data_IF_302633659146
#
_entry.id   IF_302633659146
#
_cell.length_a   1.000
_cell.length_b   1.000
_cell.length_c   1.000
_cell.angle_alpha   90.00
_cell.angle_beta   90.00
_cell.angle_gamma   90.00
#
_symmetry.space_group_name_H-M   'P 1'
#
loop_
_entity.id
_entity.type
_entity.pdbx_description
1 polymer ?
#
# COMPACT_ATOMS: atom_id res chain seq x y z
N UNK A 1 8.52 9.69 -7.98
CA UNK A 1 7.16 9.88 -7.47
C UNK A 1 7.14 10.88 -8.60
N UNK A 2 5.32 10.73 -9.04
CA UNK A 2 4.62 11.48 -10.38
C UNK A 2 5.28 13.28 -9.93
N UNK A 3 5.42 13.57 -11.16
CA UNK A 3 5.45 15.25 -11.13
C UNK A 3 4.87 16.06 -10.14
N UNK A 4 3.32 15.88 -9.98
CA UNK A 4 2.15 16.21 -9.18
C UNK A 4 1.08 15.28 -8.83
N UNK A 5 0.78 15.71 -7.74
CA UNK A 5 -0.08 14.36 -6.63
C UNK A 5 -1.33 15.40 -6.92
N UNK A 6 -2.49 14.77 -7.94
CA UNK A 6 -3.93 15.55 -7.92
C UNK A 6 -4.74 14.80 -6.82
N UNK A 7 -5.52 15.96 -6.57
CA UNK A 7 -6.81 15.35 -5.73
C UNK A 7 -6.41 14.95 -4.46
N UNK A 8 -5.48 15.22 -3.39
CA UNK A 8 -5.11 14.11 -2.70
C UNK A 8 -4.98 15.20 -1.19
N UNK A 9 -5.40 16.32 -1.11
CA UNK A 9 -5.25 17.56 -0.24
C UNK A 9 -5.83 16.86 0.71
N UNK A 10 -7.02 16.60 1.22
CA UNK A 10 -7.81 16.28 2.28
C UNK A 10 -7.54 15.12 3.00
N UNK A 11 -7.01 14.30 2.13
CA UNK A 11 -5.78 13.59 2.79
C UNK A 11 -4.64 13.22 3.72
N UNK A 12 -3.74 14.74 3.06
CA UNK A 12 -2.51 15.75 3.08
C UNK A 12 -3.30 16.16 4.54
N UNK A 13 -4.41 16.69 4.66
CA UNK A 13 -4.86 17.57 5.66
C UNK A 13 -5.26 16.55 6.82
N UNK A 14 -5.67 15.53 6.62
CA UNK A 14 -6.16 14.47 7.67
C UNK A 14 -4.90 13.88 8.26
N UNK A 15 -3.71 13.50 8.02
CA UNK A 15 -2.70 13.38 7.91
C UNK A 15 -1.93 14.10 9.07
N UNK A 16 -2.18 15.90 8.61
CA UNK A 16 -1.62 16.44 8.68
C UNK A 16 -2.04 16.94 10.48
N UNK A 17 -3.19 16.56 10.40
CA UNK A 17 -4.15 16.35 11.88
C UNK A 17 -3.18 15.66 12.82
N UNK A 18 -3.02 14.16 12.17
CA UNK A 18 -2.71 13.34 12.98
C UNK A 18 -0.99 13.20 13.48
N UNK A 19 -0.58 14.02 13.30
CA UNK A 19 0.71 14.78 13.50
C UNK A 19 0.79 15.78 14.20
N UNK A 20 -0.30 16.24 14.91
CA UNK A 20 -0.52 17.05 15.63
C UNK A 20 -0.90 16.61 17.31
N UNK A 21 -0.96 15.83 16.98
CA UNK A 21 -1.34 13.99 18.95
C UNK A 21 0.26 14.35 19.23
N UNK A 22 -0.11 14.54 20.94
CA UNK A 22 1.35 14.73 21.69
C UNK A 22 0.95 13.34 22.34
N UNK A 23 0.20 12.66 22.38
CA UNK A 23 -0.52 11.37 22.88
C UNK A 23 -0.82 10.21 21.30
N UNK A 24 -0.05 9.46 21.11
CA UNK A 24 -1.41 8.95 19.77
C UNK A 24 -2.03 7.69 20.34
N UNK A 25 -3.31 8.72 19.60
CA UNK A 25 -4.81 8.34 20.05
C UNK A 25 -5.14 7.65 18.72
N UNK A 26 -4.43 8.02 17.78
CA UNK A 26 -4.92 6.75 16.06
C UNK A 26 -3.53 6.68 15.30
N UNK A 27 -3.74 5.21 14.90
CA UNK A 27 -2.51 5.45 14.04
C UNK A 27 -3.48 5.65 12.61
N UNK A 28 -2.62 5.49 11.27
CA UNK A 28 -3.20 6.10 10.17
C UNK A 28 -3.51 4.39 9.60
N UNK A 29 -4.14 4.09 8.67
CA UNK A 29 -4.24 3.06 7.87
C UNK A 29 -4.72 4.10 6.03
N UNK A 30 -3.85 3.94 5.44
CA UNK A 30 -4.28 4.28 3.65
C UNK A 30 -4.97 2.65 3.48
N UNK A 31 -6.16 2.75 2.43
CA UNK A 31 -6.32 1.66 1.76
C UNK A 31 -7.14 2.10 0.88
N UNK A 32 -7.55 1.43 -0.49
CA UNK A 32 -7.88 1.19 -1.69
C UNK A 32 -6.99 0.20 -2.54
N UNK A 33 -8.15 0.24 -3.47
CA UNK A 33 -7.47 -0.66 -4.99
C UNK A 33 -6.56 -0.39 -5.68
N UNK A 34 -5.56 -1.54 -6.20
CA UNK A 34 -4.40 -1.21 -6.72
C UNK A 34 -4.28 -0.26 -8.08
N UNK A 35 -3.19 0.64 -8.12
CA UNK A 35 -3.14 1.91 -8.60
C UNK A 35 -4.30 3.29 -8.17
N UNK A 36 -4.12 3.37 -7.34
CA UNK A 36 -5.54 4.89 -6.85
C UNK A 36 -4.37 5.24 -6.25
N UNK A 37 -2.90 5.63 -5.92
CA UNK A 37 -1.61 6.21 -5.66
C UNK A 37 -1.26 5.79 -4.04
N UNK A 38 -2.09 4.91 -3.40
CA UNK A 38 -1.51 4.72 -2.15
C UNK A 38 0.02 5.01 -1.66
N UNK A 39 1.27 4.29 -2.12
CA UNK A 39 2.37 4.20 -2.15
C UNK A 39 2.44 5.62 -2.56
N UNK A 40 2.65 6.34 -3.65
CA UNK A 40 2.85 7.63 -3.90
C UNK A 40 2.67 8.89 -2.62
N UNK A 41 1.28 8.92 -2.28
CA UNK A 41 0.63 9.67 -1.55
C UNK A 41 1.58 9.40 0.18
N UNK A 42 1.63 7.54 0.76
CA UNK A 42 3.00 7.29 1.79
C UNK A 42 4.11 8.25 1.45
N UNK A 43 4.53 8.30 0.54
CA UNK A 43 5.92 8.41 0.09
C UNK A 43 5.41 10.04 0.12
N UNK A 44 4.35 11.48 -0.40
CA UNK A 44 4.03 12.58 -0.07
C UNK A 44 4.11 12.61 1.68
N UNK A 45 3.95 12.06 2.26
CA UNK A 45 3.62 11.91 3.70
C UNK A 45 4.88 12.11 4.26
N UNK A 46 6.00 11.32 4.15
CA UNK A 46 7.17 11.12 4.51
C UNK A 46 8.15 13.37 4.46
N UNK A 47 8.11 13.70 3.41
CA UNK A 47 8.87 14.90 3.93
C UNK A 47 7.57 15.87 4.75
N UNK A 48 6.57 15.64 4.38
CA UNK A 48 5.31 16.55 5.59
C UNK A 48 5.60 15.99 7.11
N UNK A 49 6.00 14.63 7.52
CA UNK A 49 6.33 14.24 8.71
C UNK A 49 7.58 14.79 9.08
N UNK A 50 8.55 14.78 8.37
CA UNK A 50 9.92 15.71 8.84
C UNK A 50 9.81 16.39 8.86
N UNK A 51 9.02 17.46 8.11
CA UNK A 51 8.80 18.80 8.37
C UNK A 51 8.65 19.79 9.60
N UNK A 52 7.47 18.39 10.43
CA UNK A 52 6.96 18.87 11.62
C UNK A 52 7.83 18.61 12.78
N UNK A 53 9.03 17.56 12.32
CA UNK A 53 9.73 17.16 13.41
C UNK A 53 9.25 15.71 13.94
N UNK A 54 8.86 14.85 13.43
CA UNK A 54 8.32 13.61 13.24
C UNK A 54 9.37 12.90 12.56
N UNK A 55 10.15 11.64 13.38
CA UNK A 55 11.43 10.27 12.60
C UNK A 55 10.36 9.96 11.69
N UNK A 56 10.63 9.04 10.74
CA UNK A 56 10.16 8.00 9.63
C UNK A 56 11.32 6.62 9.26
N UNK A 57 10.61 6.10 9.65
CA UNK A 57 11.14 4.59 9.15
C UNK A 57 10.00 3.54 9.07
N UNK A 58 10.28 2.60 7.89
CA UNK A 58 9.69 2.00 7.34
C UNK A 58 9.71 1.18 5.74
N UNK A 59 9.50 0.37 5.47
CA UNK A 59 9.24 -0.56 3.69
C UNK A 59 8.57 -0.53 3.48
N UNK A 60 8.09 -1.80 2.10
CA UNK A 60 7.07 -2.36 1.61
C UNK A 60 7.01 -3.63 2.92
N UNK A 61 6.48 -4.38 3.19
CA UNK A 61 6.17 -5.28 4.25
C UNK A 61 5.87 -6.49 3.20
N UNK A 62 7.21 -7.69 3.13
CA UNK A 62 7.25 -8.53 2.32
C UNK A 62 6.45 -10.01 2.74
N UNK A 63 6.21 -10.61 2.28
CA UNK A 63 5.47 -12.03 2.73
C UNK A 63 6.61 -12.69 3.74
N UNK A 64 7.86 -12.66 3.08
CA UNK A 64 9.03 -13.10 4.30
C UNK A 64 8.96 -12.24 5.56
N UNK A 65 8.56 -11.21 5.62
CA UNK A 65 8.42 -10.48 7.29
C UNK A 65 7.37 -10.99 7.96
N UNK A 66 6.10 -11.67 7.13
CA UNK A 66 4.57 -12.27 7.83
C UNK A 66 5.04 -13.31 8.14
N UNK A 67 6.42 -14.02 7.87
CA UNK A 67 6.04 -15.47 8.65
C UNK A 67 6.31 -16.06 10.01
N UNK A 68 7.43 -14.83 10.61
CA UNK A 68 7.35 -15.19 12.05
C UNK A 68 7.16 -13.93 12.66
N UNK A 69 7.19 -14.34 14.37
CA UNK A 69 6.88 -12.99 15.15
C UNK A 69 8.67 -12.58 15.36
N UNK A 70 9.43 -13.34 14.70
CA UNK A 70 10.88 -12.63 15.08
C UNK A 70 11.10 -12.67 13.62
N UNK A 71 10.51 -12.48 12.54
CA UNK A 71 10.71 -11.55 11.40
C UNK A 71 10.28 -10.11 11.41
N UNK A 72 8.69 -10.16 12.28
CA UNK A 72 8.87 -9.11 12.96
C UNK A 72 9.97 -8.04 13.49
N UNK A 73 10.10 -9.05 14.73
CA UNK A 73 11.59 -8.42 15.14
C UNK A 73 12.50 -7.63 14.99
N UNK A 74 12.91 -8.40 13.95
CA UNK A 74 14.10 -8.21 13.11
C UNK A 74 13.88 -7.01 12.21
N UNK A 75 12.28 -6.80 11.20
CA UNK A 75 12.08 -5.62 10.68
C UNK A 75 12.19 -4.61 11.71
N UNK A 76 11.50 -4.57 12.38
CA UNK A 76 11.15 -3.12 13.17
C UNK A 76 12.61 -3.04 14.23
N UNK A 77 13.51 -3.75 13.95
CA UNK A 77 14.86 -3.71 14.40
C UNK A 77 15.83 -3.09 13.50
N UNK A 78 15.77 -3.39 12.47
CA UNK A 78 16.43 -2.91 10.94
C UNK A 78 16.00 -1.96 10.78
N UNK A 79 15.05 -1.35 11.05
CA UNK A 79 14.00 0.36 10.75
C UNK A 79 14.64 0.92 11.32
N UNK A 80 14.73 1.06 12.88
CA UNK A 80 15.26 2.04 13.81
C UNK A 80 16.31 2.33 13.88
N UNK A 81 17.31 0.95 13.63
CA UNK A 81 18.55 1.13 13.32
C UNK A 81 18.86 2.42 12.23
N UNK A 82 18.04 2.27 11.02
CA UNK A 82 18.09 3.15 10.58
C UNK A 82 18.60 4.68 10.53
N UNK A 83 17.82 5.36 11.63
CA UNK A 83 17.62 6.74 12.15
C UNK A 83 18.44 6.95 13.57
N UNK A 84 18.83 5.52 14.14
CA UNK A 84 19.39 5.45 15.78
C UNK A 84 20.96 5.51 15.56
N UNK A 85 21.86 4.65 14.28
CA UNK A 85 22.97 4.13 14.05
C UNK A 85 23.95 5.43 14.20
N UNK A 86 23.69 6.57 14.50
CA UNK A 86 24.42 7.54 14.60
C UNK A 86 24.32 8.32 16.08
N UNK A 87 23.32 7.58 16.63
CA UNK A 87 23.40 8.14 18.44
C UNK A 87 24.27 7.27 19.30
N UNK A 88 25.32 7.76 19.60
CA UNK A 88 26.32 7.44 20.97
C UNK A 88 25.20 7.00 21.99
N UNK A 89 25.55 5.70 22.42
CA UNK A 89 24.90 5.03 23.84
C UNK A 89 26.23 5.17 24.67
N UNK A 90 27.80 4.83 24.51
CA UNK A 90 28.32 4.97 25.77
C UNK A 90 29.40 5.53 24.43
N UNK A 91 30.42 5.79 25.60
CA UNK A 91 32.08 6.35 24.83
C UNK A 91 32.75 5.64 25.74
N UNK A 92 34.08 5.15 25.42
CA UNK A 92 35.07 4.76 26.38
C UNK A 92 36.49 5.02 26.03
N UNK A 93 37.23 5.35 26.82
CA UNK A 93 38.77 6.33 26.64
C UNK A 93 39.47 4.80 26.48
N UNK A 94 39.49 4.14 25.52
CA UNK A 94 41.00 3.52 25.52
C UNK A 94 42.27 3.74 25.09
N UNK A 95 42.71 3.40 26.41
CA UNK A 95 44.64 3.90 26.61
C UNK A 95 45.02 2.59 25.71
N UNK A 96 45.58 2.21 24.95
CA UNK A 96 46.86 1.43 23.88
C UNK A 96 47.87 1.88 24.45
N UNK A 97 48.61 0.98 24.87
CA UNK A 97 49.35 0.99 25.60
C UNK A 97 50.85 0.76 24.56
N UNK A 98 51.45 1.81 24.22
CA UNK A 98 51.56 2.13 22.81
C UNK A 98 52.18 3.68 22.29
N UNK A 99 53.15 3.52 21.76
CA UNK A 99 53.52 4.98 21.31
C UNK A 99 51.96 5.86 21.05
N UNK A 100 51.39 5.77 20.69
CA UNK A 100 49.99 7.39 20.54
C UNK A 100 49.90 7.67 22.00
N UNK A 101 50.17 9.27 21.85
CA UNK A 101 49.76 10.43 22.97
C UNK A 101 48.45 10.36 23.67
N UNK A 102 47.15 10.13 22.50
CA UNK A 102 46.04 10.15 22.43
C UNK A 102 45.04 9.08 22.73
N UNK A 103 44.07 9.17 23.80
CA UNK A 103 43.53 7.87 23.99
C UNK A 103 42.62 8.12 22.22
N UNK A 104 41.94 6.78 22.00
CA UNK A 104 41.05 6.46 21.35
C UNK A 104 39.99 6.16 22.28
N UNK A 105 38.82 7.16 21.18
CA UNK A 105 37.60 7.43 22.09
C UNK A 105 36.81 6.19 21.12
N UNK A 106 36.38 5.19 21.71
CA UNK A 106 35.38 3.72 21.05
C UNK A 106 34.23 4.59 21.61
N UNK A 107 33.23 4.62 20.73
CA UNK A 107 32.21 5.40 20.60
C UNK A 107 31.22 4.01 20.24
N UNK A 108 30.35 3.49 20.91
CA UNK A 108 29.42 2.35 20.62
C UNK A 108 27.71 3.17 20.39
N UNK A 109 27.76 3.24 19.20
CA UNK A 109 26.30 3.60 18.83
C UNK A 109 25.30 2.81 18.80
N UNK A 110 23.85 3.79 18.68
CA UNK A 110 22.95 2.36 18.17
C UNK A 110 22.15 1.91 17.49
N UNK A 111 22.87 1.49 17.01
CA UNK A 111 23.37 0.62 15.51
C UNK A 111 22.17 -0.41 15.62
N UNK A 112 22.32 -1.46 14.49
CA UNK A 112 21.40 -3.10 14.13
C UNK A 112 22.18 -3.40 15.39
N UNK A 113 23.26 -3.94 15.23
CA UNK A 113 24.07 -4.90 16.27
C UNK A 113 24.10 -4.71 17.89
N UNK A 114 24.25 -3.50 17.87
CA UNK A 114 23.72 -3.10 19.58
C UNK A 114 22.09 -3.15 20.08
N UNK A 115 21.42 -2.60 18.82
CA UNK A 115 19.71 -3.06 19.36
C UNK A 115 19.64 -4.77 19.13
N UNK A 116 19.99 -5.41 18.65
CA UNK A 116 19.96 -7.19 18.27
C UNK A 116 20.31 -7.34 19.64
N UNK A 117 21.84 -7.36 20.05
CA UNK A 117 22.25 -7.79 21.57
C UNK A 117 21.72 -7.18 22.34
N UNK A 118 21.08 -6.01 22.70
CA UNK A 118 20.34 -5.98 23.92
C UNK A 118 18.73 -6.62 23.70
N UNK A 119 18.15 -6.91 22.23
CA UNK A 119 17.22 -7.65 22.23
C UNK A 119 17.10 -9.04 22.68
N UNK A 120 18.05 -9.61 22.39
CA UNK A 120 18.80 -11.19 22.77
C UNK A 120 19.17 -11.29 24.37
N UNK A 121 19.53 -9.95 25.23
CA UNK A 121 19.21 -10.17 26.90
C UNK A 121 18.46 -10.05 27.69
N UNK A 122 17.63 -9.17 26.62
CA UNK A 122 15.81 -8.98 27.07
C UNK A 122 15.38 -10.45 27.84
N UNK A 123 14.94 -11.22 28.79
CA UNK A 123 14.20 -11.85 29.06
C UNK A 123 12.55 -11.50 28.44
N UNK A 124 11.81 -13.14 28.54
CA UNK A 124 10.67 -13.43 27.92
C UNK A 124 10.31 -13.21 26.64
N UNK A 125 9.02 -13.52 25.98
CA UNK A 125 8.50 -13.74 24.91
C UNK A 125 8.79 -12.39 23.80
N UNK A 126 8.47 -12.89 22.24
CA UNK A 126 9.21 -11.81 21.32
C UNK A 126 8.33 -10.55 21.29
N UNK A 127 7.53 -10.26 22.00
CA UNK A 127 6.44 -9.21 22.74
C UNK A 127 7.06 -8.66 23.84
N UNK A 128 7.89 -9.30 24.62
CA UNK A 128 8.13 -8.48 25.66
C UNK A 128 9.50 -7.91 25.68
N UNK A 129 10.65 -8.89 24.63
CA UNK A 129 11.45 -8.45 24.03
C UNK A 129 11.53 -7.23 23.01
N UNK A 130 10.68 -6.92 22.31
CA UNK A 130 10.18 -5.56 21.46
C UNK A 130 9.71 -4.44 22.08
N UNK A 131 8.88 -4.58 22.94
CA UNK A 131 8.12 -3.45 24.02
C UNK A 131 9.38 -3.35 24.55
N UNK A 132 10.42 -4.08 25.41
CA UNK A 132 11.01 -3.24 26.01
C UNK A 132 12.80 -2.44 25.17
N UNK A 133 12.88 -3.15 24.11
CA UNK A 133 13.62 -2.56 23.23
C UNK A 133 13.36 -1.25 22.69
N UNK A 134 12.34 -0.86 22.37
CA UNK A 134 11.36 0.03 21.65
C UNK A 134 11.61 1.26 22.54
N UNK A 135 11.21 0.64 23.70
CA UNK A 135 11.03 2.01 25.22
C UNK A 135 12.82 1.84 25.11
N UNK A 136 13.73 1.26 25.40
CA UNK A 136 15.05 1.79 25.70
C UNK A 136 15.62 2.94 24.33
N UNK A 137 15.34 2.17 23.02
CA UNK A 137 15.70 2.85 21.93
C UNK A 137 15.10 4.92 22.37
N UNK A 138 13.49 4.75 22.28
CA UNK A 138 13.18 5.92 22.44
C UNK A 138 13.85 6.73 23.30
N UNK A 139 14.35 6.32 24.83
CA UNK A 139 15.30 6.85 25.93
C UNK A 139 16.60 7.55 25.23
N UNK A 140 17.03 7.19 24.02
CA UNK A 140 17.70 7.76 23.49
C UNK A 140 17.74 9.05 22.53
N UNK A 141 16.40 8.49 21.73
CA UNK A 141 16.29 9.14 20.37
C UNK A 141 15.46 10.38 21.03
N UNK A 142 14.65 10.43 22.29
CA UNK A 142 14.24 11.54 22.49
C UNK A 142 15.08 12.45 22.76
N UNK A 143 16.38 12.05 23.03
CA UNK A 143 17.26 13.38 23.30
C UNK A 143 17.37 14.59 22.09
N UNK A 144 17.34 13.95 20.99
CA UNK A 144 17.20 14.67 19.73
C UNK A 144 15.75 15.38 19.18
N UNK A 145 15.41 15.73 20.23
CA UNK A 145 14.05 16.32 20.90
C UNK A 145 12.98 16.20 19.36
N UNK A 146 12.59 15.22 18.75
CA UNK A 146 11.83 14.50 17.99
C UNK A 146 10.67 14.76 18.73
N UNK A 147 9.03 15.26 17.75
CA UNK A 147 7.92 14.80 17.95
C UNK A 147 7.85 13.81 18.79
N UNK A 148 8.15 12.34 17.73
CA UNK A 148 7.69 11.23 18.15
C UNK A 148 8.47 10.26 16.77
N UNK A 149 7.83 8.89 16.58
CA UNK A 149 8.47 8.21 15.31
C UNK A 149 7.04 7.50 14.92
N UNK A 150 7.81 7.26 13.39
CA UNK A 150 6.98 6.99 12.55
C UNK A 150 6.98 5.47 12.25
N UNK A 151 6.45 4.29 12.14
CA UNK A 151 6.73 3.00 11.31
C UNK A 151 6.04 3.21 10.01
N UNK A 152 6.20 2.97 8.93
CA UNK A 152 5.38 3.30 7.87
C UNK A 152 5.73 2.39 6.90
N UNK A 153 4.61 1.42 6.78
CA UNK A 153 4.31 0.05 5.72
C UNK A 153 3.89 0.53 5.04
N UNK A 154 4.55 -0.27 3.54
CA UNK A 154 3.31 -0.75 2.54
C UNK A 154 3.01 -2.04 2.45
N UNK A 155 2.14 -2.23 1.52
CA UNK A 155 1.67 -3.89 1.46
C UNK A 155 1.67 -4.76 2.66
N UNK A 156 1.20 -3.98 3.67
CA UNK A 156 0.90 -4.09 4.39
C UNK A 156 -0.35 -5.24 4.60
N UNK A 157 -1.03 -5.61 3.76
CA UNK A 157 -2.01 -6.59 3.63
C UNK A 157 -0.99 -8.08 3.81
N UNK A 158 -0.03 -8.05 3.17
CA UNK A 158 0.65 -9.21 3.35
C UNK A 158 1.17 -9.74 4.57
N UNK A 159 0.93 -9.08 6.08
CA UNK A 159 0.43 -9.47 7.43
C UNK A 159 -0.86 -10.16 7.63
N UNK A 160 0.03 -11.21 8.18
CA UNK A 160 -1.09 -11.81 8.54
C UNK A 160 -0.99 -13.00 9.79
N UNK A 161 -2.17 -13.52 10.46
CA UNK A 161 -1.55 -14.65 11.52
C UNK A 161 -1.56 -16.06 11.10
N UNK A 162 -0.83 -16.86 11.64
CA UNK A 162 -0.61 -17.90 10.62
C UNK A 162 -0.68 -19.10 12.09
N UNK A 163 -2.09 -19.67 12.44
CA UNK A 163 -2.74 -19.84 13.99
C UNK A 163 -2.15 -21.75 14.07
N UNK A 164 -2.53 -21.92 12.11
CA UNK A 164 -1.43 -23.67 12.65
C UNK A 164 -0.12 -23.94 13.00
N UNK A 165 1.06 -22.50 12.82
CA UNK A 165 2.04 -22.74 12.75
C UNK A 165 2.39 -21.98 14.22
N UNK A 166 0.95 -21.45 15.03
CA UNK A 166 1.50 -20.77 15.92
C UNK A 166 2.15 -19.71 16.28
N UNK A 167 2.27 -18.67 15.01
CA UNK A 167 3.01 -17.42 14.61
C UNK A 167 1.45 -16.52 14.85
N UNK A 168 1.95 -15.53 15.27
CA UNK A 168 1.12 -14.59 15.35
C UNK A 168 1.58 -13.40 14.87
N UNK A 169 1.94 -12.80 13.72
CA UNK A 169 3.36 -11.61 13.68
C UNK A 169 2.20 -10.32 14.12
N UNK A 170 1.32 -10.24 12.96
CA UNK A 170 0.51 -9.09 12.87
C UNK A 170 -0.34 -8.77 14.42
N UNK A 171 -0.74 -9.51 14.93
CA UNK A 171 -1.25 -9.64 16.09
C UNK A 171 0.35 -8.86 17.34
N UNK A 172 0.73 -9.36 16.76
CA UNK A 172 2.20 -8.99 17.74
C UNK A 172 2.52 -7.70 17.50
N UNK A 173 2.40 -7.34 15.93
CA UNK A 173 2.98 -6.10 15.85
C UNK A 173 1.94 -4.87 16.21
N UNK A 174 0.59 -5.01 16.47
CA UNK A 174 -0.92 -4.52 17.15
C UNK A 174 -0.42 -4.33 18.55
N UNK A 175 -0.54 -5.41 19.15
CA UNK A 175 0.05 -5.63 20.56
C UNK A 175 1.13 -4.49 20.88
N UNK A 176 2.34 -5.02 20.31
CA UNK A 176 3.59 -3.67 20.75
C UNK A 176 3.01 -2.40 20.36
N UNK A 177 2.77 -2.26 19.53
CA UNK A 177 2.22 -0.90 18.99
C UNK A 177 1.32 0.04 20.49
N UNK A 178 -0.08 -0.96 20.17
CA UNK A 178 -0.42 -0.54 21.76
C UNK A 178 -0.29 -0.58 23.36
N UNK A 179 0.80 -1.30 23.13
CA UNK A 179 1.73 -1.37 24.71
C UNK A 179 2.38 0.18 24.66
N UNK A 180 3.33 0.39 23.38
CA UNK A 180 4.05 1.65 23.49
C UNK A 180 3.59 2.84 24.07
N UNK A 181 2.18 3.23 22.77
CA UNK A 181 1.49 4.04 23.05
C UNK A 181 0.74 4.17 24.72
N UNK A 182 0.02 3.38 25.08
CA UNK A 182 -0.25 3.09 26.59
C UNK A 182 1.39 3.82 27.18
N UNK A 183 2.41 3.75 27.23
CA UNK A 183 3.11 4.62 28.12
C UNK A 183 3.66 6.25 27.54
N UNK A 184 2.77 6.62 26.78
CA UNK A 184 3.05 7.95 25.73
C UNK A 184 3.92 8.03 25.53
N UNK A 185 4.37 6.87 24.87
CA UNK A 185 5.80 7.49 24.05
C UNK A 185 5.31 7.13 22.63
N UNK A 186 5.63 8.46 21.56
CA UNK A 186 4.81 9.23 20.60
C UNK A 186 5.20 8.14 19.23
N UNK A 187 5.03 6.34 19.19
CA UNK A 187 5.29 5.83 17.96
C UNK A 187 4.00 5.52 17.69
N UNK A 188 4.21 6.04 15.80
CA UNK A 188 2.93 5.96 15.38
C UNK A 188 3.33 5.38 14.11
N UNK A 189 1.85 3.82 13.72
CA UNK A 189 1.88 3.14 12.68
C UNK A 189 1.10 3.45 11.56
N UNK A 190 1.55 3.72 10.65
CA UNK A 190 1.34 3.93 9.55
C UNK A 190 1.18 2.76 8.45
N UNK A 191 0.29 2.05 8.01
CA UNK A 191 -0.08 1.17 7.10
C UNK A 191 -0.48 1.56 6.15
N UNK A 192 0.09 1.04 4.68
CA UNK A 192 -0.65 0.79 3.40
C UNK A 192 -0.78 -0.07 2.95
N UNK A 193 -2.23 -0.85 2.13
CA UNK A 193 -2.68 -1.74 1.72
C UNK A 193 -3.63 -1.81 0.84
N UNK A 194 -4.50 -3.14 0.34
CA UNK A 194 -5.83 -3.09 -0.20
C UNK A 194 -6.61 -3.28 0.86
N UNK A 195 -8.54 -3.58 0.26
CA UNK A 195 -8.78 -3.26 1.36
C UNK A 195 -9.00 -4.77 2.09
N UNK A 196 -8.86 -4.87 1.99
CA UNK A 196 -8.52 -6.71 2.94
C UNK A 196 -8.01 -5.93 4.41
N UNK A 197 -7.00 -5.19 4.09
CA UNK A 197 -6.43 -5.33 5.21
C UNK A 197 -7.33 -4.44 6.99
N UNK A 198 -7.76 -4.17 6.88
CA UNK A 198 -8.67 -3.56 7.88
C UNK A 198 -9.20 -4.61 8.42
N UNK A 199 -10.15 -5.30 7.69
CA UNK A 199 -10.94 -6.76 8.17
C UNK A 199 -9.66 -7.46 8.84
N UNK A 200 -8.64 -7.74 8.36
CA UNK A 200 -7.49 -8.71 8.67
C UNK A 200 -7.32 -7.88 10.08
N UNK A 201 -7.08 -6.59 10.03
CA UNK A 201 -6.69 -6.02 11.52
C UNK A 201 -7.74 -5.83 13.17
N UNK A 202 -8.92 -6.44 12.26
CA UNK A 202 -9.62 -6.30 13.31
C UNK A 202 -10.24 -7.94 13.71
N UNK A 203 -9.88 -8.85 12.77
CA UNK A 203 -9.89 -10.36 13.37
C UNK A 203 -8.82 -10.56 13.99
N UNK A 204 -7.43 -10.12 13.41
CA UNK A 204 -6.56 -10.34 14.54
C UNK A 204 -6.91 -9.97 16.39
N UNK A 205 -7.18 -8.28 15.91
CA UNK A 205 -7.53 -7.94 17.06
C UNK A 205 -8.76 -6.78 17.12
N UNK A 206 -9.62 -7.07 18.05
CA UNK A 206 -11.17 -6.53 18.09
C UNK A 206 -10.62 -4.57 18.34
N UNK A 207 -10.08 -4.36 18.73
CA UNK A 207 -9.74 -3.08 19.30
C UNK A 207 -8.35 -2.10 18.27
N UNK A 208 -8.44 -2.64 17.23
CA UNK A 208 -8.04 -2.33 15.81
C UNK A 208 -8.87 -1.21 15.00
N UNK A 209 -10.65 -1.25 15.47
CA UNK A 209 -11.30 -0.56 15.30
C UNK A 209 -11.12 0.75 15.83
N UNK A 210 -10.54 1.15 17.00
CA UNK A 210 -10.43 2.18 17.36
C UNK A 210 -9.02 2.44 17.29
N UNK A 211 -7.90 1.84 17.16
CA UNK A 211 -6.78 2.46 16.96
C UNK A 211 -6.46 2.94 15.72
N UNK A 212 -6.82 2.85 14.40
CA UNK A 212 -6.43 3.26 13.31
C UNK A 212 -8.00 4.22 12.89
N UNK A 213 -6.98 5.61 13.03
CA UNK A 213 -8.04 6.57 11.58
C UNK A 213 -8.07 6.01 10.35
N UNK A 214 -8.58 5.78 9.21
CA UNK A 214 -8.87 4.84 8.29
C UNK A 214 -9.41 5.87 6.92
N UNK A 215 -7.94 6.05 6.27
CA UNK A 215 -8.61 6.83 4.78
C UNK A 215 -8.80 5.80 3.97
N UNK A 216 -9.76 5.69 2.94
CA UNK A 216 -10.05 4.88 1.71
C UNK A 216 -9.47 5.89 0.52
N UNK A 217 -8.70 5.87 0.06
CA UNK A 217 -8.33 6.00 -1.06
C UNK A 217 -8.80 5.39 -2.69
N UNK A 218 -9.84 6.36 -3.12
CA UNK A 218 -10.58 6.42 -4.60
C UNK A 218 -10.12 6.69 -5.64
N UNK A 219 -10.83 6.90 -6.46
CA UNK A 219 -10.71 7.10 -8.29
C UNK A 219 -10.46 8.66 -7.89
N UNK A 220 -9.75 9.19 -8.52
CA UNK A 220 -10.17 10.77 -8.99
C UNK A 220 -10.96 11.14 -9.81
N UNK A 221 -11.87 11.87 -8.95
CA UNK A 221 -12.59 12.54 -9.97
C UNK A 221 -12.49 13.16 -11.35
N UNK A 222 -13.15 13.86 -12.02
CA UNK A 222 -12.94 14.58 -13.63
C UNK A 222 -11.66 15.44 -13.32
N UNK A 223 -11.99 16.52 -12.50
CA UNK A 223 -11.27 17.91 -12.34
C UNK A 223 -9.64 17.40 -11.90
N UNK A 224 -9.81 16.54 -10.84
CA UNK A 224 -8.43 16.05 -10.58
C UNK A 224 -7.57 15.12 -11.66
N UNK A 225 -8.71 14.30 -12.13
CA UNK A 225 -7.89 13.17 -13.38
C UNK A 225 -7.43 14.57 -14.45
N UNK A 226 -8.44 16.05 -15.05
CA UNK A 226 -7.65 16.70 -15.96
C UNK A 226 -6.23 17.39 -15.19
N UNK A 227 -6.46 17.90 -13.88
CA UNK A 227 -5.07 18.36 -13.15
C UNK A 227 -3.72 17.18 -13.43
N UNK A 228 -3.90 15.84 -13.21
CA UNK A 228 -3.15 14.74 -13.10
C UNK A 228 -2.67 14.59 -14.69
N UNK A 229 -3.53 15.24 -15.62
CA UNK A 229 -2.82 15.14 -17.16
C UNK A 229 -2.38 16.19 -17.22
N UNK A 230 -3.17 17.16 -17.19
CA UNK A 230 -2.13 18.64 -18.04
C UNK A 230 -1.42 19.37 -16.99
N UNK A 231 -1.23 19.46 -15.78
CA UNK A 231 0.00 19.97 -14.39
C UNK A 231 0.77 19.51 -14.72
N UNK A 232 1.31 18.06 -14.96
CA UNK A 232 2.44 17.59 -15.55
C UNK A 232 3.13 18.30 -16.77
N UNK A 233 2.06 18.45 -17.84
CA UNK A 233 2.83 18.80 -19.46
C UNK A 233 3.35 20.43 -18.97
N UNK A 234 2.21 20.71 -17.98
CA UNK A 234 2.90 22.54 -17.81
C UNK A 234 3.68 22.55 -17.44
N UNK A 235 4.24 22.05 -15.74
CA UNK A 235 5.80 22.28 -15.23
C UNK A 235 6.65 21.62 -16.17
N UNK A 236 6.68 20.77 -16.70
CA UNK A 236 7.56 20.23 -17.44
C UNK A 236 7.84 21.17 -19.08
N UNK A 237 7.56 21.86 -19.24
CA UNK A 237 7.30 22.76 -19.98
C UNK A 237 7.12 21.77 -21.48
N UNK A 238 6.29 20.91 -21.60
CA UNK A 238 6.53 19.97 -22.49
C UNK A 238 5.94 20.47 -24.02
N UNK A 239 6.41 20.17 -25.12
CA UNK A 239 5.85 20.83 -26.37
C UNK A 239 4.62 20.12 -26.44
N UNK A 240 4.27 18.98 -26.17
CA UNK A 240 3.04 18.15 -26.49
C UNK A 240 1.90 18.91 -25.80
N UNK A 241 0.86 19.48 -26.96
CA UNK A 241 -0.43 20.07 -26.39
C UNK A 241 -1.74 19.12 -26.65
N UNK A 242 -2.43 18.21 -25.88
CA UNK A 242 -3.90 17.79 -25.87
C UNK A 242 -4.75 18.56 -25.95
N UNK A 243 -5.28 18.52 -26.88
CA UNK A 243 -6.76 18.84 -26.82
C UNK A 243 -7.97 18.71 -25.49
N UNK A 244 -9.04 19.42 -25.49
CA UNK A 244 -10.04 18.97 -24.69
C UNK A 244 -10.57 17.54 -24.96
N UNK A 245 -11.19 17.00 -26.28
CA UNK A 245 -11.06 15.59 -26.49
C UNK A 245 -10.31 15.03 -26.60
N UNK A 246 -8.81 15.10 -26.49
CA UNK A 246 -7.90 14.40 -25.82
C UNK A 246 -8.20 13.98 -24.36
N UNK A 247 -7.76 15.00 -23.64
CA UNK A 247 -8.03 14.73 -22.22
C UNK A 247 -9.18 14.24 -21.92
N UNK A 248 -10.64 14.49 -22.45
CA UNK A 248 -11.63 14.09 -21.85
C UNK A 248 -11.86 12.27 -22.10
N UNK A 249 -10.93 12.16 -23.69
CA UNK A 249 -10.72 10.19 -24.07
C UNK A 249 -9.92 9.64 -22.69
N UNK A 250 -8.58 9.97 -22.14
CA UNK A 250 -7.74 10.12 -21.44
C UNK A 250 -8.65 9.74 -19.98
N UNK A 251 -9.54 10.90 -19.28
CA UNK A 251 -10.22 10.92 -18.63
C UNK A 251 -11.22 9.68 -18.17
N UNK A 252 -11.65 9.40 -19.78
CA UNK A 252 -13.04 8.30 -19.51
C UNK A 252 -12.63 6.88 -19.47
N UNK A 253 -11.32 6.68 -20.68
CA UNK A 253 -10.55 5.51 -20.31
C UNK A 253 -9.69 4.89 -19.48
N UNK A 254 -8.98 5.96 -18.85
CA UNK A 254 -8.43 5.66 -17.40
C UNK A 254 -9.22 5.46 -16.19
N UNK A 255 -10.80 5.85 -16.32
CA UNK A 255 -11.89 5.90 -15.58
C UNK A 255 -11.27 6.66 -14.06
N UNK A 256 -10.23 7.64 -13.80
CA UNK A 256 -9.57 8.31 -12.67
C UNK A 256 -9.00 7.43 -12.32
N UNK A 257 -8.42 6.44 -12.65
CA UNK A 257 -7.26 5.43 -12.15
C UNK A 257 -5.87 6.54 -12.07
N UNK A 258 -5.31 6.85 -11.23
CA UNK A 258 -3.91 7.24 -11.05
C UNK A 258 -2.79 6.80 -11.94
N UNK A 259 -2.68 5.50 -11.93
CA UNK A 259 -1.97 4.27 -12.57
C UNK A 259 -2.33 4.39 -14.11
N UNK A 260 -3.82 4.58 -14.89
CA UNK A 260 -4.02 3.99 -15.67
C UNK A 260 -3.88 5.61 -16.34
N UNK A 261 -4.32 6.49 -15.64
CA UNK A 261 -3.93 7.95 -16.17
C UNK A 261 -2.42 8.09 -16.57
N UNK A 262 -1.29 7.87 -16.01
CA UNK A 262 -0.38 7.95 -16.20
C UNK A 262 0.34 6.27 -16.97
N UNK A 263 -0.23 5.33 -17.80
CA UNK A 263 -0.32 4.63 -18.32
C UNK A 263 -0.42 5.34 -19.52
N UNK A 264 -1.87 5.63 -19.95
CA UNK A 264 -2.52 5.94 -20.92
C UNK A 264 -1.31 7.46 -21.51
N UNK A 265 -1.26 8.50 -20.74
CA UNK A 265 -0.65 9.76 -20.86
C UNK A 265 0.99 8.93 -21.57
N UNK A 266 1.85 8.44 -21.02
CA UNK A 266 3.02 7.90 -21.54
C UNK A 266 2.96 7.32 -23.00
N UNK A 267 1.43 5.96 -23.03
CA UNK A 267 1.51 5.69 -24.70
C UNK A 267 1.26 6.96 -25.78
N UNK A 268 0.29 7.89 -25.00
CA UNK A 268 -0.13 9.33 -25.92
C UNK A 268 1.16 9.72 -26.53
N UNK A 269 1.73 10.24 -25.06
CA UNK A 269 3.12 10.94 -25.62
C UNK A 269 3.87 10.61 -26.43
N UNK A 270 4.31 9.22 -26.56
CA UNK A 270 4.94 8.22 -27.26
C UNK A 270 4.31 8.45 -28.90
N UNK A 271 3.35 8.10 -28.79
CA UNK A 271 2.69 8.53 -30.41
C UNK A 271 2.47 9.96 -31.05
N UNK A 272 2.42 11.12 -30.04
CA UNK A 272 2.72 12.34 -30.14
C UNK A 272 3.45 12.39 -31.08
N UNK A 273 4.96 12.35 -30.14
CA UNK A 273 6.66 12.66 -30.28
C UNK A 273 6.53 11.84 -31.69
N UNK A 274 6.55 10.51 -32.18
CA UNK A 274 6.60 10.12 -33.32
C UNK A 274 5.73 11.02 -34.50
N UNK A 275 4.18 10.74 -34.04
CA UNK A 275 3.71 11.87 -35.21
C UNK A 275 4.24 13.04 -36.03
N UNK A 276 4.30 13.60 -34.62
CA UNK A 276 4.89 15.31 -34.75
C UNK A 276 6.33 15.19 -35.82
N UNK A 277 7.12 14.06 -35.23
CA UNK A 277 8.58 14.11 -36.47
C UNK A 277 7.83 13.51 -38.12
N UNK A 278 6.87 13.06 -37.80
CA UNK A 278 6.30 12.70 -39.47
C UNK A 278 5.78 13.49 -40.01
N UNK A 279 5.16 14.77 -39.02
CA UNK A 279 4.12 15.96 -39.60
C UNK A 279 2.99 15.53 -39.92
N UNK A 280 2.28 14.92 -39.03
CA UNK A 280 1.42 14.35 -39.15
C UNK A 280 0.06 15.08 -37.45
N UNK A 281 -0.97 15.60 -37.84
CA UNK A 281 -1.52 15.70 -36.49
C UNK A 281 -1.49 14.56 -35.40
N UNK A 282 -1.32 14.39 -34.21
CA UNK A 282 -2.02 13.75 -33.01
C UNK A 282 -3.09 13.13 -32.80
N UNK A 283 -3.59 12.42 -32.86
CA UNK A 283 -4.61 12.15 -32.24
C UNK A 283 -4.23 10.73 -31.19
N UNK A 284 -5.50 10.85 -29.84
CA UNK A 284 -5.23 10.15 -28.81
C UNK A 284 -5.11 8.26 -29.54
N UNK A 285 -4.60 7.83 -29.67
CA UNK A 285 -5.01 5.79 -30.41
C UNK A 285 -5.70 5.29 -29.26
N UNK A 286 -6.89 5.46 -29.29
CA UNK A 286 -7.29 4.88 -27.67
C UNK A 286 -7.86 3.12 -27.77
N UNK A 287 -7.52 2.65 -28.69
CA UNK A 287 -7.70 0.89 -29.61
C UNK A 287 -6.50 0.85 -29.60
N UNK A 288 -5.24 1.11 -29.68
CA UNK A 288 -4.47 0.80 -29.83
C UNK A 288 -3.75 0.59 -28.42
N UNK A 289 -3.99 1.94 -27.43
CA UNK A 289 -3.52 1.87 -26.13
C UNK A 289 -4.56 0.68 -25.49
N UNK A 290 -5.55 0.30 -25.61
CA UNK A 290 -6.36 -0.49 -24.93
C UNK A 290 -6.15 -2.04 -25.10
N UNK A 291 -5.33 -2.10 -26.35
CA UNK A 291 -5.38 -3.37 -26.59
C UNK A 291 -3.14 -3.95 -25.88
N UNK A 292 -2.68 -2.24 -25.60
CA UNK A 292 -1.52 -2.62 -24.99
C UNK A 292 -1.60 -2.82 -23.49
N UNK A 293 -2.80 -1.88 -22.71
CA UNK A 293 -3.09 -2.28 -21.67
C UNK A 293 -3.62 -3.78 -21.14
N UNK A 294 -4.34 -4.04 -22.11
CA UNK A 294 -4.67 -5.66 -22.09
C UNK A 294 -3.73 -6.68 -22.35
N UNK A 295 -3.02 -6.84 -23.12
CA UNK A 295 -1.50 -7.35 -23.02
C UNK A 295 -0.65 -7.27 -21.87
N UNK A 296 -0.21 -6.10 -21.47
CA UNK A 296 0.80 -5.65 -20.32
C UNK A 296 0.27 -5.73 -19.10
N UNK A 297 -1.21 -5.02 -18.73
CA UNK A 297 -1.32 -5.28 -17.67
C UNK A 297 -2.51 -6.28 -16.87
N UNK A 298 -3.75 -6.78 -18.39
CA UNK A 298 -4.93 -7.62 -17.42
C UNK A 298 -4.45 -9.17 -17.81
N UNK A 299 -3.33 -9.55 -18.57
CA UNK A 299 -3.42 -10.44 -19.95
C UNK A 299 -2.73 -11.45 -18.81
N UNK A 300 -1.39 -11.60 -18.22
CA UNK A 300 -0.74 -12.48 -17.29
C UNK A 300 -1.79 -12.48 -15.67
N UNK A 301 -2.76 -11.41 -15.34
CA UNK A 301 -3.40 -11.79 -14.24
C UNK A 301 -4.62 -13.12 -14.65
N UNK A 302 -5.11 -12.27 -15.75
CA UNK A 302 -5.76 -13.36 -16.15
C UNK A 302 -5.75 -14.81 -16.87
N UNK A 303 -4.67 -15.22 -17.71
CA UNK A 303 -3.70 -16.28 -17.67
C UNK A 303 -3.80 -17.20 -15.84
N UNK A 304 -4.10 -16.49 -15.01
CA UNK A 304 -3.78 -17.21 -13.67
C UNK A 304 -5.51 -17.86 -13.75
N UNK A 305 -6.01 -17.64 -13.92
CA UNK A 305 -7.49 -18.27 -13.61
C UNK A 305 -7.69 -18.74 -14.83
N UNK A 306 -8.17 -20.73 -14.48
CA UNK A 306 -8.66 -21.69 -15.30
C UNK A 306 -10.22 -21.51 -15.92
N UNK A 307 -10.70 -22.07 -16.64
CA UNK A 307 -11.59 -21.64 -17.93
C UNK A 307 -12.94 -21.66 -17.12
N UNK A 308 -12.89 -22.44 -15.73
CA UNK A 308 -14.56 -22.08 -15.48
C UNK A 308 -14.23 -20.99 -13.95
N UNK A 309 -13.54 -20.33 -13.62
CA UNK A 309 -13.29 -19.09 -13.25
C UNK A 309 -13.52 -18.28 -13.95
N UNK A 310 -12.71 -18.05 -15.21
CA UNK A 310 -12.90 -17.05 -16.10
C UNK A 310 -14.26 -16.71 -16.52
N UNK A 311 -15.08 -18.04 -16.86
CA UNK A 311 -16.51 -18.09 -16.73
C UNK A 311 -17.34 -17.40 -15.57
N UNK A 312 -16.84 -17.75 -14.86
CA UNK A 312 -17.30 -17.08 -13.60
C UNK A 312 -17.44 -15.53 -13.53
N UNK A 313 -16.05 -15.29 -13.41
CA UNK A 313 -15.88 -13.63 -13.75
C UNK A 313 -16.44 -13.11 -14.77
N UNK A 314 -16.37 -13.50 -15.91
CA UNK A 314 -17.38 -13.47 -16.90
C UNK A 314 -19.28 -12.90 -16.32
N UNK A 315 -19.43 -14.02 -15.70
CA UNK A 315 -20.65 -13.72 -15.15
C UNK A 315 -20.69 -12.82 -14.01
N UNK A 316 -19.60 -12.21 -13.85
CA UNK A 316 -19.72 -11.12 -12.48
C UNK A 316 -19.17 -9.81 -13.34
N UNK A 317 -19.02 -9.54 -14.41
CA UNK A 317 -18.12 -9.10 -15.03
C UNK A 317 -19.65 -8.54 -15.92
N UNK A 318 -20.58 -9.28 -16.22
CA UNK A 318 -22.25 -8.66 -16.65
C UNK A 318 -22.92 -8.48 -15.71
N UNK A 319 -23.55 -8.51 -14.12
CA UNK A 319 -23.65 -7.70 -13.62
C UNK A 319 -24.12 -6.20 -13.29
N UNK A 320 -25.37 -5.39 -13.47
CA UNK A 320 -25.04 -4.14 -13.01
C UNK A 320 -24.59 -3.84 -11.74
N UNK A 321 -24.10 -4.55 -10.99
CA UNK A 321 -23.07 -4.52 -9.45
C UNK A 321 -21.67 -4.99 -10.02
N UNK A 322 -21.55 -5.24 -11.21
CA UNK A 322 -19.83 -5.29 -11.51
C UNK A 322 -18.90 -4.32 -10.61
N UNK A 323 -19.46 -3.35 -10.87
CA UNK A 323 -18.43 -1.86 -10.55
C UNK A 323 -18.50 -1.38 -9.19
N UNK A 324 -19.32 -2.12 -8.41
CA UNK A 324 -19.32 -2.32 -6.75
C UNK A 324 -19.14 -2.73 -6.66
N UNK A 325 -20.35 -3.95 -5.96
CA UNK A 325 -20.37 -5.65 -5.07
C UNK A 325 -21.28 -6.25 -5.75
N UNK A 326 -20.85 -7.40 -5.80
CA UNK A 326 -21.42 -8.63 -6.09
C UNK A 326 -21.68 -10.06 -5.15
N UNK A 327 -22.52 -10.48 -5.36
CA UNK A 327 -22.96 -12.02 -3.74
C UNK A 327 -22.96 -13.11 -5.22
N UNK A 328 -22.31 -14.48 -4.10
CA UNK A 328 -22.87 -15.56 -4.42
C UNK A 328 -23.86 -15.75 -4.65
N UNK A 329 -25.04 -15.33 -4.40
CA UNK A 329 -26.35 -15.67 -4.80
C UNK A 329 -26.45 -15.21 -6.09
N UNK A 330 -26.56 -13.81 -6.47
CA UNK A 330 -26.58 -13.08 -7.97
C UNK A 330 -25.76 -13.76 -8.87
N UNK A 331 -24.54 -14.33 -8.78
CA UNK A 331 -23.49 -15.35 -9.41
C UNK A 331 -24.33 -17.01 -9.83
N UNK A 332 -24.88 -17.56 -8.74
CA UNK A 332 -25.29 -18.54 -9.05
C UNK A 332 -26.72 -18.52 -9.70
N UNK A 333 -27.86 -17.10 -9.70
CA UNK A 333 -28.75 -17.35 -10.11
C UNK A 333 -28.65 -16.81 -11.81
N UNK A 334 -27.69 -16.02 -11.59
CA UNK A 334 -27.48 -15.56 -13.52
C UNK A 334 -26.47 -16.76 -14.13
N UNK A 335 -25.98 -17.44 -13.49
CA UNK A 335 -25.30 -18.59 -14.16
C UNK A 335 -26.66 -20.09 -14.64
N UNK A 336 -27.64 -20.11 -13.48
CA UNK A 336 -28.68 -20.34 -14.11
C UNK A 336 -29.40 -20.14 -15.06
N UNK A 337 -29.59 -18.80 -15.50
CA UNK A 337 -30.24 -18.48 -16.97
C UNK A 337 -29.26 -18.55 -18.15
N UNK A 338 -28.02 -18.55 -17.99
CA UNK A 338 -26.94 -18.05 -18.79
C UNK A 338 -26.20 -19.52 -19.08
N UNK A 339 -26.13 -20.13 -18.38
CA UNK A 339 -24.93 -21.47 -18.67
C UNK A 339 -25.44 -22.85 -19.26
N UNK A 340 -24.83 -23.32 -19.48
CA UNK A 340 -24.91 -24.76 -20.08
C UNK A 340 -24.80 -25.50 -18.22
N UNK A 341 -24.00 -25.28 -17.79
CA UNK A 341 -23.59 -26.33 -16.48
C UNK A 341 -23.46 -24.92 -15.28
N UNK A 342 -24.31 -24.59 -14.99
CA UNK A 342 -24.71 -23.79 -13.81
C UNK A 342 -23.71 -23.70 -12.19
N UNK A 343 -23.50 -22.96 -11.88
CA UNK A 343 -22.59 -23.05 -10.42
C UNK A 343 -23.50 -23.45 -9.54
N UNK A 344 -22.81 -24.02 -7.98
CA UNK A 344 -23.88 -24.22 -7.05
C UNK A 344 -22.85 -22.90 -6.49
N UNK A 345 -23.52 -22.76 -5.11
CA UNK A 345 -23.22 -21.74 -4.43
C UNK A 345 -21.86 -22.15 -4.02
N UNK A 346 -21.77 -23.91 -3.33
CA UNK A 346 -20.31 -24.45 -2.70
C UNK A 346 -19.39 -24.14 -3.88
N UNK A 347 -19.94 -24.41 -5.19
CA UNK A 347 -18.26 -23.85 -5.92
C UNK A 347 -18.16 -23.00 -6.24
N UNK A 348 -19.22 -21.61 -5.80
CA UNK A 348 -18.52 -20.07 -6.27
C UNK A 348 -17.89 -19.81 -5.44
N UNK A 349 -18.21 -20.22 -4.04
CA UNK A 349 -17.36 -19.39 -2.90
C UNK A 349 -16.05 -20.49 -3.00
N UNK A 350 -15.79 -21.77 -3.47
CA UNK A 350 -14.66 -22.12 -3.44
C UNK A 350 -13.29 -21.24 -4.40
N UNK A 351 -14.18 -20.96 -5.78
CA UNK A 351 -13.81 -20.28 -6.59
C UNK A 351 -12.94 -18.80 -6.46
N UNK A 352 -14.91 -18.14 -5.69
CA UNK A 352 -14.02 -16.72 -5.23
C UNK A 352 -12.93 -16.73 -4.20
N UNK A 353 -12.74 -17.81 -3.15
CA UNK A 353 -11.52 -17.95 -2.41
C UNK A 353 -10.43 -17.82 -3.12
N UNK A 354 -10.30 -18.96 -4.27
CA UNK A 354 -8.92 -18.98 -4.90
C UNK A 354 -8.46 -17.40 -5.86
N UNK A 355 -9.86 -17.22 -6.38
CA UNK A 355 -9.38 -15.69 -7.09
C UNK A 355 -8.99 -14.84 -6.35
N UNK A 356 -9.75 -14.58 -5.03
CA UNK A 356 -9.20 -13.70 -3.82
C UNK A 356 -7.43 -13.84 -3.70
N UNK A 357 -7.09 -15.44 -3.53
CA UNK A 357 -5.49 -15.63 -3.42
C UNK A 357 -4.92 -15.23 -4.76
N UNK A 358 -5.08 -15.27 -5.77
CA UNK A 358 -4.53 -15.00 -7.15
C UNK A 358 -5.42 -13.60 -7.49
N UNK A 359 -5.73 -12.97 -6.23
CA UNK A 359 -5.47 -11.30 -6.39
C UNK A 359 -6.36 -10.51 -7.40
N UNK A 360 -7.29 -11.25 -8.33
CA UNK A 360 -8.73 -11.10 -8.87
C UNK A 360 -9.87 -10.20 -8.39
N UNK A 361 -10.47 -10.95 -7.01
CA UNK A 361 -11.21 -10.54 -6.54
C UNK A 361 -10.92 -10.39 -5.24
N UNK A 362 -12.08 -9.30 -4.29
CA UNK A 362 -11.73 -9.91 -2.96
C UNK A 362 -12.75 -9.42 -2.19
N UNK A 363 -13.03 -9.83 -0.89
CA UNK A 363 -14.15 -9.76 -0.10
C UNK A 363 -14.40 -8.71 0.71
N UNK A 364 -15.18 -8.12 0.16
CA UNK A 364 -15.25 -6.72 0.69
C UNK A 364 -15.89 -6.23 2.16
N UNK A 365 -17.00 -7.46 2.25
CA UNK A 365 -17.96 -7.72 3.58
C UNK A 365 -18.07 -9.08 3.61
N UNK A 366 -19.17 -9.52 4.45
CA UNK A 366 -19.48 -10.79 4.82
C UNK A 366 -20.58 -11.27 3.20
N UNK A 367 -20.28 -12.36 2.44
CA UNK A 367 -21.18 -12.87 1.18
C UNK A 367 -20.67 -11.51 0.49
N UNK A 368 -20.28 -10.62 0.34
CA UNK A 368 -20.14 -9.53 -0.98
C UNK A 368 -18.34 -9.72 -1.41
N UNK A 369 -18.39 -9.77 -2.89
CA UNK A 369 -17.11 -9.34 -3.25
C UNK A 369 -16.99 -8.19 -4.28
N UNK A 370 -16.13 -7.91 -4.65
CA UNK A 370 -15.65 -7.09 -5.80
C UNK A 370 -14.35 -7.20 -6.68
N UNK A 371 -13.97 -6.82 -7.50
CA UNK A 371 -12.85 -7.11 -8.20
C UNK A 371 -11.80 -6.20 -7.76
N UNK A 372 -10.48 -6.62 -7.58
CA UNK A 372 -9.59 -6.45 -7.13
C UNK A 372 -8.50 -5.45 -7.84
N UNK A 373 -8.74 -5.42 -9.11
CA UNK A 373 -8.23 -4.68 -10.20
C UNK A 373 -9.26 -3.99 -10.71
N UNK A 374 -8.64 -2.45 -10.93
CA UNK A 374 -9.63 -1.74 -11.55
C UNK A 374 -9.75 -2.09 -13.04
N UNK A 375 -10.92 -1.55 -14.24
CA UNK A 375 -10.89 -1.89 -14.84
C UNK A 375 -11.55 -3.16 -15.50
N UNK A 376 -11.09 -4.14 -14.32
CA UNK A 376 -11.15 -5.99 -15.15
C UNK A 376 -12.13 -6.00 -15.78
N UNK A 377 -13.36 -5.88 -14.80
CA UNK A 377 -14.70 -5.90 -15.59
C UNK A 377 -15.01 -5.68 -16.83
N UNK A 378 -13.92 -4.68 -17.69
CA UNK A 378 -14.31 -3.84 -18.57
C UNK A 378 -13.30 -4.57 -19.58
N UNK A 379 -12.45 -5.28 -19.09
CA UNK A 379 -11.16 -5.87 -19.96
C UNK A 379 -11.95 -7.47 -20.74
N UNK A 380 -12.34 -7.91 -19.62
CA UNK A 380 -13.50 -9.64 -19.46
C UNK A 380 -14.39 -9.12 -20.44
N UNK A 381 -14.93 -8.37 -20.36
CA UNK A 381 -16.07 -8.19 -21.30
C UNK A 381 -15.63 -8.05 -22.48
N UNK A 382 -14.59 -7.41 -23.02
CA UNK A 382 -13.81 -7.45 -24.24
C UNK A 382 -13.21 -8.60 -24.98
N UNK A 383 -12.46 -9.39 -23.60
CA UNK A 383 -12.35 -11.21 -23.88
C UNK A 383 -13.49 -11.64 -24.34
N UNK A 384 -15.17 -11.48 -23.79
CA UNK A 384 -15.80 -12.63 -24.14
C UNK A 384 -16.78 -12.16 -25.41
N UNK A 385 -16.24 -10.97 -26.37
CA UNK A 385 -16.44 -10.55 -27.73
C UNK A 385 -18.09 -9.58 -27.15
N UNK A 386 -18.00 -9.04 -25.72
CA UNK A 386 -19.11 -8.59 -25.33
C UNK A 386 -18.52 -6.66 -25.64
N UNK A 387 -18.93 -6.48 -27.01
CA UNK A 387 -18.31 -4.93 -27.02
C UNK A 387 -19.46 -4.00 -26.34
N UNK A 388 -18.78 -3.06 -25.04
CA UNK A 388 -19.75 -2.20 -24.94
C UNK A 388 -18.90 -0.74 -25.98
#
# INVERSE_FOLDING_TARGET
MPPYLAGRQTEQDEFGRLLQQTTILENLILTGLRGVGKTVLLETFKPIAIQQGWLWVGTDMSESTSVSETNIAVRLLTDLSVISSSIVVSSQDEVIAGFKREPVKLEQTLSYSTLASWYEQIPGLVADKLKRILEIAWCYLVKTNPKGLIFAYDEAQNLGDHAAKEQYPLSLLLDVFQSIQRKDIPFMLVLTGLPTLFPKLVEARTYSERMFHIVFLDRLNSGDSRDAILKPIQEAGCPVHLTNESVDSIVETSAGYPYFIQFICREVYDVFIQKAGAGQEPSVPTEEIMRKLDSDFFAGRWARATDRQRELLGLAATLESSRSEFTVQELVELSKRTCQNPFSSSHVNQMLASLSDAGLVYKNRHGKYSFAVPLLDRFIRRQMGQIT
#
